data_IF_079872726559
#
_entry.id   IF_079872726559
#
_cell.length_a   1.000
_cell.length_b   1.000
_cell.length_c   1.000
_cell.angle_alpha   90.00
_cell.angle_beta   90.00
_cell.angle_gamma   90.00
#
_symmetry.space_group_name_H-M   'P 1'
#
loop_
_entity.id
_entity.type
_entity.pdbx_description
1 polymer ?
#
# COMPACT_ATOMS: atom_id res chain seq x y z
N UNK A 1 16.21 -13.54 23.60
CA UNK A 1 16.71 -12.61 22.93
C UNK A 1 15.73 -11.66 22.36
N UNK A 2 16.45 -10.10 22.36
CA UNK A 2 15.50 -9.21 22.56
C UNK A 2 14.64 -9.24 21.04
N UNK A 3 13.19 -9.35 21.16
CA UNK A 3 12.66 -9.06 20.27
C UNK A 3 13.35 -8.10 19.42
N UNK A 4 12.87 -8.26 17.70
CA UNK A 4 13.49 -7.01 16.84
C UNK A 4 12.24 -6.22 16.92
N UNK A 5 11.96 -5.02 16.98
CA UNK A 5 11.03 -4.01 17.05
C UNK A 5 10.53 -3.16 15.60
N UNK A 6 10.02 -3.13 15.15
CA UNK A 6 9.45 -2.24 14.23
C UNK A 6 8.07 -1.10 14.59
N UNK A 7 8.22 -0.09 14.14
CA UNK A 7 6.62 1.09 14.23
C UNK A 7 6.24 0.92 12.36
N UNK A 8 4.98 0.36 12.88
CA UNK A 8 4.44 -0.16 10.92
C UNK A 8 3.41 1.53 11.32
N UNK A 9 3.62 1.92 10.54
CA UNK A 9 2.44 3.33 10.62
C UNK A 9 1.72 3.09 9.37
N UNK A 10 0.12 3.10 10.13
CA UNK A 10 -0.58 2.89 9.60
C UNK A 10 -1.90 3.11 10.27
N UNK A 11 -2.87 3.93 9.41
CA UNK A 11 -4.30 3.73 10.27
C UNK A 11 -5.08 2.95 10.15
N UNK A 12 -5.05 1.87 8.81
CA UNK A 12 -5.63 0.76 9.21
C UNK A 12 -5.62 -0.38 9.95
N UNK A 13 -6.55 -0.89 10.49
CA UNK A 13 -6.65 -1.75 11.51
C UNK A 13 -6.44 -3.07 10.97
N UNK A 14 -7.00 -3.28 9.41
CA UNK A 14 -6.92 -4.59 8.54
C UNK A 14 -5.75 -4.86 8.30
N UNK A 15 -4.91 -3.90 8.33
CA UNK A 15 -3.38 -4.11 7.48
C UNK A 15 -2.57 -4.16 8.61
N UNK A 16 -2.77 -3.93 9.91
CA UNK A 16 -2.31 -4.23 11.28
C UNK A 16 -2.12 -5.40 11.17
N UNK A 17 -3.19 -5.95 11.62
CA UNK A 17 -4.08 -7.52 11.60
C UNK A 17 -3.19 -8.31 10.87
N UNK A 18 -3.24 -8.24 9.34
CA UNK A 18 -2.46 -8.86 8.74
C UNK A 18 -1.01 -8.69 8.41
N UNK A 19 -0.08 -8.06 8.99
CA UNK A 19 1.01 -7.09 8.78
C UNK A 19 1.77 -8.10 10.23
N UNK A 20 0.90 -8.41 11.55
CA UNK A 20 0.83 -8.95 12.59
C UNK A 20 1.19 -10.68 12.58
N UNK A 21 -0.29 -10.89 11.66
CA UNK A 21 -0.30 -12.44 11.63
C UNK A 21 0.64 -12.79 10.49
N UNK A 22 1.79 -12.03 9.87
CA UNK A 22 2.66 -12.67 8.93
C UNK A 22 3.66 -11.99 10.04
N UNK A 23 4.55 -11.26 10.64
CA UNK A 23 5.76 -10.97 11.51
C UNK A 23 5.94 -11.76 12.72
N UNK A 24 4.80 -11.49 13.63
CA UNK A 24 4.49 -11.75 14.68
C UNK A 24 4.71 -13.11 14.86
N UNK A 25 5.74 -14.30 15.67
CA UNK A 25 6.56 -13.17 16.75
C UNK A 25 7.73 -13.27 16.90
N UNK A 26 8.69 -13.11 15.27
CA UNK A 26 9.62 -12.87 14.96
C UNK A 26 10.11 -11.37 15.39
N UNK A 27 9.36 -10.38 14.95
CA UNK A 27 9.37 -9.37 14.80
C UNK A 27 8.09 -8.62 15.60
N UNK A 28 8.01 -8.22 16.63
CA UNK A 28 7.22 -7.03 17.34
C UNK A 28 7.01 -5.96 16.95
N UNK A 29 5.83 -6.13 16.37
CA UNK A 29 5.03 -4.57 15.66
C UNK A 29 4.59 -4.18 16.51
N UNK A 30 4.96 -2.70 16.87
CA UNK A 30 4.41 -1.52 17.12
C UNK A 30 3.18 -0.45 16.21
N UNK A 31 2.12 -0.07 16.60
CA UNK A 31 1.49 0.51 15.96
C UNK A 31 1.31 1.91 16.35
N UNK A 32 1.43 2.61 14.89
CA UNK A 32 1.55 4.13 15.15
C UNK A 32 0.53 4.95 13.78
N UNK A 33 -0.48 5.73 14.49
CA UNK A 33 -1.07 5.99 13.68
C UNK A 33 -0.15 7.90 13.34
N UNK A 34 0.33 7.60 12.35
CA UNK A 34 0.88 9.30 11.95
C UNK A 34 0.37 10.02 10.66
N UNK A 35 -0.44 10.71 10.44
CA UNK A 35 -0.80 11.53 9.23
C UNK A 35 0.14 11.96 8.60
N UNK A 36 0.71 11.40 7.20
CA UNK A 36 2.07 11.71 6.37
C UNK A 36 1.27 11.89 5.21
N UNK A 37 1.71 12.87 4.67
CA UNK A 37 1.21 13.82 3.33
C UNK A 37 1.98 12.47 2.00
N UNK A 38 0.93 12.28 1.34
CA UNK A 38 1.63 11.53 0.46
C UNK A 38 1.48 12.00 -1.26
N UNK A 39 3.19 12.22 -1.39
CA UNK A 39 3.64 12.92 -2.87
C UNK A 39 2.76 12.08 -3.98
N UNK A 40 2.91 13.00 -4.83
CA UNK A 40 2.81 12.18 -6.19
C UNK A 40 3.90 11.54 -7.00
N UNK A 41 3.92 10.23 -7.52
CA UNK A 41 4.76 9.47 -8.10
C UNK A 41 4.67 8.18 -8.44
N UNK A 42 5.59 7.40 -8.79
CA UNK A 42 5.72 6.21 -8.59
C UNK A 42 5.09 5.52 -7.23
N UNK A 43 4.56 4.57 -7.57
CA UNK A 43 4.70 3.63 -6.41
C UNK A 43 6.00 3.24 -5.03
N UNK A 44 7.27 3.60 -5.68
CA UNK A 44 8.10 3.21 -5.51
C UNK A 44 8.74 4.63 -4.19
N UNK A 45 8.74 5.67 -5.26
CA UNK A 45 9.02 7.38 -4.80
C UNK A 45 7.96 7.67 -3.76
N UNK A 46 6.55 7.11 -4.09
CA UNK A 46 5.19 7.35 -3.10
C UNK A 46 5.44 6.81 -1.55
N UNK A 47 5.85 5.19 -1.62
CA UNK A 47 6.31 4.96 -0.34
C UNK A 47 7.85 4.99 0.06
N UNK A 48 8.80 5.66 -0.76
CA UNK A 48 9.93 6.08 -0.25
C UNK A 48 9.76 7.10 0.19
N UNK A 49 9.15 8.37 -0.33
CA UNK A 49 8.98 9.60 0.56
C UNK A 49 8.06 9.49 2.19
N UNK A 50 7.33 8.24 1.91
CA UNK A 50 6.57 8.14 3.38
C UNK A 50 7.69 7.89 4.30
N UNK A 51 8.10 6.66 4.01
CA UNK A 51 9.16 5.83 4.97
C UNK A 51 9.54 6.88 5.19
N UNK A 52 10.96 7.27 4.66
CA UNK A 52 11.54 8.72 5.24
C UNK A 52 10.94 9.33 5.84
N UNK A 53 9.78 10.19 5.78
CA UNK A 53 9.23 10.94 6.50
C UNK A 53 8.80 10.12 8.02
N UNK A 54 7.84 9.55 7.99
CA UNK A 54 7.80 8.48 8.76
C UNK A 54 9.17 8.01 10.04
N UNK A 55 10.04 7.74 9.42
CA UNK A 55 11.89 7.61 10.19
C UNK A 55 11.99 9.07 10.90
N UNK A 56 11.67 9.87 10.16
CA UNK A 56 12.23 11.22 10.94
C UNK A 56 11.38 11.62 11.69
N UNK A 57 10.03 11.27 11.87
CA UNK A 57 9.03 11.49 13.17
C UNK A 57 9.13 10.49 14.25
N UNK A 58 9.60 9.67 14.03
CA UNK A 58 9.49 8.64 14.89
C UNK A 58 10.68 8.24 15.50
N UNK A 59 12.17 8.80 14.53
CA UNK A 59 13.44 8.66 15.52
C UNK A 59 13.85 6.70 15.37
N UNK A 60 13.52 6.43 14.88
CA UNK A 60 13.29 4.55 15.25
C UNK A 60 13.23 4.10 13.92
N UNK A 61 13.24 2.39 14.17
CA UNK A 61 12.79 1.86 12.79
C UNK A 61 11.46 1.59 12.77
N UNK A 62 11.44 2.32 11.47
CA UNK A 62 9.42 2.02 10.88
C UNK A 62 9.48 1.08 9.66
N UNK A 63 8.19 1.12 9.57
CA UNK A 63 7.57 -0.07 8.68
C UNK A 63 6.48 1.04 7.86
N UNK A 64 6.12 0.82 6.60
CA UNK A 64 5.39 1.81 5.91
C UNK A 64 4.65 0.57 4.92
N UNK A 65 3.44 0.84 4.44
CA UNK A 65 2.89 0.50 3.83
C UNK A 65 2.11 1.19 2.25
N UNK A 66 2.26 1.04 1.26
CA UNK A 66 1.30 1.39 0.15
C UNK A 66 0.49 0.05 -0.91
N UNK A 67 -0.54 0.33 -1.14
CA UNK A 67 -0.94 -0.55 -2.19
C UNK A 67 -1.74 0.21 -3.11
N UNK A 68 -1.50 -0.44 -4.70
CA UNK A 68 -1.98 0.10 -5.77
C UNK A 68 -2.73 -1.14 -6.59
N UNK A 69 -3.44 -0.67 -7.57
CA UNK A 69 -3.80 -1.28 -8.49
C UNK A 69 -3.68 -0.63 -10.08
N UNK A 70 -3.13 -1.51 -10.85
CA UNK A 70 -2.34 -1.18 -11.92
C UNK A 70 -3.47 -1.64 -13.05
N UNK A 71 -3.51 -0.59 -14.22
CA UNK A 71 -4.57 -1.57 -15.08
C UNK A 71 -3.81 -1.32 -16.33
N UNK A 72 -2.87 -2.32 -17.07
CA UNK A 72 -2.28 -2.66 -18.21
C UNK A 72 -2.73 -1.57 -18.86
N UNK A 73 -3.68 -1.96 -19.58
CA UNK A 73 -4.78 -0.45 -20.45
C UNK A 73 -4.35 0.95 -20.35
N UNK A 74 -4.30 1.00 -18.98
CA UNK A 74 -3.88 2.57 -18.42
C UNK A 74 -2.36 2.64 -17.93
N UNK A 75 -1.43 1.93 -18.68
CA UNK A 75 0.17 2.01 -18.17
C UNK A 75 0.17 2.12 -16.72
N UNK A 76 -0.55 0.99 -16.14
CA UNK A 76 -0.33 1.33 -14.40
C UNK A 76 -0.89 2.10 -13.69
N UNK A 77 -2.15 2.83 -14.72
CA UNK A 77 -3.15 3.25 -13.81
C UNK A 77 -4.27 2.69 -13.28
N UNK A 78 -5.16 3.47 -11.99
CA UNK A 78 -4.68 4.54 -11.14
C UNK A 78 -3.73 4.39 -10.35
N UNK A 79 -2.93 3.25 -9.92
CA UNK A 79 -1.87 2.96 -9.14
C UNK A 79 -2.15 3.17 -7.98
N UNK A 80 -0.66 4.42 -7.88
CA UNK A 80 -0.68 4.54 -6.05
C UNK A 80 -2.10 5.68 -5.97
N UNK A 81 -2.50 5.94 -6.69
CA UNK A 81 -4.01 6.97 -6.73
C UNK A 81 -5.00 6.38 -6.35
N UNK A 82 -5.01 4.88 -6.09
CA UNK A 82 -6.46 4.12 -6.34
C UNK A 82 -7.29 4.82 -4.95
N UNK A 83 -7.03 4.46 -4.17
CA UNK A 83 -7.87 5.53 -2.76
C UNK A 83 -8.75 6.72 -3.30
N UNK A 84 -8.04 7.34 -4.08
CA UNK A 84 -8.79 8.83 -4.21
C UNK A 84 -10.07 8.27 -5.55
N UNK A 85 -9.64 7.35 -6.29
CA UNK A 85 -10.60 6.90 -7.07
C UNK A 85 -11.30 6.17 -6.56
N UNK A 86 -11.24 5.04 -5.82
CA UNK A 86 -12.15 3.95 -5.00
C UNK A 86 -13.35 5.55 -4.56
N UNK A 87 -12.87 5.72 -3.63
CA UNK A 87 -13.49 7.24 -2.59
C UNK A 87 -14.78 7.83 -4.15
N UNK A 88 -13.92 8.04 -4.75
CA UNK A 88 -14.90 9.02 -5.63
C UNK A 88 -15.46 8.45 -6.78
N UNK A 89 -15.21 7.36 -7.05
CA UNK A 89 -16.20 6.10 -8.63
C UNK A 89 -16.14 5.18 -7.96
N UNK A 90 -16.20 4.65 -6.48
CA UNK A 90 -16.95 3.42 -6.46
C UNK A 90 -16.09 2.05 -7.02
N UNK A 91 -15.98 1.12 -7.03
CA UNK A 91 -15.84 -0.55 -7.63
C UNK A 91 -16.52 -0.47 -9.27
N UNK A 92 -17.51 -0.20 -9.09
CA UNK A 92 -18.67 0.22 -10.03
C UNK A 92 -17.79 1.03 -11.62
N UNK A 93 -17.48 2.30 -10.35
CA UNK A 93 -16.73 3.31 -11.70
C UNK A 93 -15.13 2.58 -11.91
N UNK A 94 -14.43 2.18 -11.08
CA UNK A 94 -13.34 1.34 -11.43
C UNK A 94 -13.69 0.83 -12.35
N UNK A 95 -14.38 -0.41 -12.52
CA UNK A 95 -14.90 -1.43 -13.80
C UNK A 95 -15.03 -0.42 -14.75
N UNK A 96 -15.49 0.49 -14.69
CA UNK A 96 -16.07 1.28 -15.83
C UNK A 96 -14.67 1.86 -16.61
N UNK A 97 -13.79 2.41 -16.06
CA UNK A 97 -12.58 2.67 -16.44
C UNK A 97 -12.22 1.86 -17.68
N UNK A 98 -12.08 1.14 -17.48
CA UNK A 98 -12.04 0.08 -18.76
C UNK A 98 -12.33 -0.38 -19.76
N UNK A 99 -13.90 0.19 -20.01
CA UNK A 99 -15.13 0.37 -20.60
C UNK A 99 -14.74 0.06 -21.62
N UNK A 100 -13.88 1.26 -22.65
CA UNK A 100 -13.22 0.98 -24.05
C UNK A 100 -11.92 0.36 -24.00
N UNK A 101 -11.42 -0.76 -23.66
CA UNK A 101 -10.34 -1.03 -23.92
C UNK A 101 -10.59 -2.46 -23.65
N UNK A 102 -9.87 -3.20 -24.83
CA UNK A 102 -9.97 -5.22 -24.75
C UNK A 102 -9.44 -5.60 -23.35
N UNK A 103 -8.29 -5.36 -23.33
CA UNK A 103 -7.74 -5.30 -21.83
C UNK A 103 -7.88 -5.10 -20.79
N UNK A 104 -8.43 -6.19 -19.97
CA UNK A 104 -8.91 -6.28 -18.31
C UNK A 104 -7.93 -6.28 -17.33
N UNK A 105 -6.71 -6.75 -17.86
CA UNK A 105 -5.71 -7.26 -17.28
C UNK A 105 -5.06 -6.16 -16.02
N UNK A 106 -4.88 -6.33 -14.90
CA UNK A 106 -4.35 -5.63 -13.95
C UNK A 106 -3.94 -6.18 -13.29
N UNK A 107 -2.85 -5.80 -11.97
CA UNK A 107 -1.72 -5.97 -11.06
C UNK A 107 -2.13 -5.65 -9.99
N UNK A 108 -2.51 -6.24 -8.45
CA UNK A 108 -2.67 -5.59 -7.41
C UNK A 108 -1.10 -5.80 -7.04
N UNK A 109 -0.61 -4.34 -6.54
CA UNK A 109 0.75 -4.23 -5.87
C UNK A 109 0.75 -3.69 -4.72
N UNK A 110 1.87 -4.52 -3.85
CA UNK A 110 1.78 -3.87 -2.21
C UNK A 110 2.91 -3.64 -2.04
N UNK A 111 3.42 -2.24 -1.83
CA UNK A 111 4.98 -1.94 -1.41
C UNK A 111 5.18 -1.89 0.24
N UNK A 112 6.28 -2.42 0.64
CA UNK A 112 6.40 -2.10 2.05
C UNK A 112 8.08 -1.27 1.65
N UNK A 113 8.04 -0.24 2.80
CA UNK A 113 9.40 0.53 3.21
C UNK A 113 9.80 0.63 4.13
N UNK A 114 11.10 -0.44 4.84
CA UNK A 114 11.72 -0.15 5.98
C UNK A 114 12.57 0.94 6.01
N UNK A 115 12.64 1.37 7.06
CA UNK A 115 14.13 2.45 7.45
C UNK A 115 14.59 1.91 8.85
N UNK A 116 15.78 1.79 8.69
CA UNK A 116 16.44 1.88 10.29
C UNK A 116 15.96 2.99 11.16
N UNK A 117 16.04 4.12 10.34
CA UNK A 117 16.06 5.32 11.08
C UNK A 117 16.43 6.50 10.35
N UNK A 118 16.56 7.91 11.14
CA UNK A 118 16.59 9.34 10.04
C UNK A 118 17.85 8.78 10.02
N UNK A 119 17.81 9.22 8.18
CA UNK A 119 19.04 9.38 7.66
C UNK A 119 19.42 7.91 6.70
N UNK A 120 18.74 7.10 7.46
CA UNK A 120 19.12 5.35 6.80
C UNK A 120 18.93 5.24 5.65
N UNK A 121 19.28 4.76 4.63
CA UNK A 121 18.58 4.11 3.35
C UNK A 121 17.33 3.34 3.85
N UNK A 122 16.07 4.01 2.53
CA UNK A 122 14.75 3.09 2.31
C UNK A 122 15.03 1.83 2.07
N UNK A 123 14.14 0.39 2.82
CA UNK A 123 14.37 -0.33 1.67
C UNK A 123 12.90 -0.89 1.23
N UNK A 124 13.08 -1.10 -0.38
CA UNK A 124 11.67 -1.63 -0.79
C UNK A 124 11.22 -3.03 -0.74
N UNK A 125 10.78 -4.03 -0.30
CA UNK A 125 9.75 -4.71 -0.66
C UNK A 125 8.57 -4.55 -1.61
N UNK A 126 8.38 -5.44 -2.80
CA UNK A 126 7.29 -5.55 -3.52
C UNK A 126 6.83 -6.67 -3.65
N UNK A 127 5.29 -6.47 -3.82
CA UNK A 127 4.25 -7.90 -3.92
C UNK A 127 3.73 -7.79 -5.00
N UNK A 128 3.87 -8.57 -6.22
CA UNK A 128 2.60 -8.30 -7.21
C UNK A 128 1.81 -9.42 -7.38
N UNK A 129 0.28 -8.96 -7.32
CA UNK A 129 -1.03 -10.33 -7.66
C UNK A 129 -1.44 -9.81 -9.08
N UNK A 130 -0.96 -10.58 -10.20
CA UNK A 130 -1.19 -10.56 -11.70
C UNK A 130 -2.93 -10.89 -11.56
N UNK A 131 -3.81 -10.58 -12.27
CA UNK A 131 -5.10 -10.78 -12.34
C UNK A 131 -6.06 -9.56 -13.31
N UNK A 132 -7.76 -9.67 -12.95
CA UNK A 132 -8.25 -9.39 -14.10
C UNK A 132 -9.06 -8.78 -13.49
N UNK A 133 -9.58 -7.18 -13.87
CA UNK A 133 -10.56 -6.14 -13.41
C UNK A 133 -11.82 -7.12 -14.45
N UNK A 134 -12.85 -6.74 -13.21
CA UNK A 134 -14.56 -7.83 -13.77
C UNK A 134 -15.64 -6.93 -13.23
N UNK A 135 -16.74 -6.76 -13.36
CA UNK A 135 -17.77 -6.51 -12.69
C UNK A 135 -17.84 -6.67 -11.15
N UNK A 136 -18.28 -6.00 -10.56
CA UNK A 136 -17.93 -6.07 -8.62
C UNK A 136 -19.38 -7.09 -8.38
N UNK A 137 -18.31 -7.95 -7.65
CA UNK A 137 -18.98 -8.75 -6.89
C UNK A 137 -19.01 -8.84 -5.63
N UNK A 138 -19.32 -9.79 -4.88
CA UNK A 138 -19.37 -10.03 -3.16
C UNK A 138 -19.78 -8.29 -2.56
N UNK A 139 -19.26 -9.06 -1.13
CA UNK A 139 -19.30 -8.12 0.01
C UNK A 139 -18.98 -6.36 -0.64
N UNK A 140 -19.64 -5.02 -0.29
CA UNK A 140 -18.82 -4.13 -0.25
C UNK A 140 -17.81 -3.48 0.38
N UNK A 141 -17.73 -4.24 1.34
CA UNK A 141 -16.97 -3.41 2.37
C UNK A 141 -15.24 -3.94 2.60
N UNK A 142 -14.99 -4.53 1.56
CA UNK A 142 -13.74 -5.65 1.41
C UNK A 142 -12.99 -4.62 0.51
N UNK A 143 -12.52 -2.93 0.75
CA UNK A 143 -11.53 -2.63 0.07
C UNK A 143 -11.67 -3.23 -1.31
N UNK A 144 -10.95 -2.98 -2.15
CA UNK A 144 -11.06 -3.20 -3.85
C UNK A 144 -11.10 -4.26 -4.68
N UNK A 145 -11.17 -5.36 -3.46
CA UNK A 145 -11.11 -7.15 -4.35
C UNK A 145 -12.55 -7.50 -3.94
#
# INVERSE_FOLDING_TARGET
MAAHKVNFITGNANKLREVKAILEPEIEVLSKSIDLEEVQGTLEEVTESKCRRAADLVKGPVLVEDTALCYNALSGLPGAYIKWFMTSIGHQGLNNLLAAYTDKSAEAVCTFGYCAGPGEKVILFQGRCPGKIVPPRGPPDFGMC
#
